data_IF_872581716579
#
_entry.id   IF_872581716579
#
_cell.length_a   1.000
_cell.length_b   1.000
_cell.length_c   1.000
_cell.angle_alpha   90.00
_cell.angle_beta   90.00
_cell.angle_gamma   90.00
#
_symmetry.space_group_name_H-M   'P 1'
#
loop_
_entity.id
_entity.type
_entity.pdbx_description
1 polymer ?
#
# COMPACT_ATOMS: atom_id res chain seq x y z
N UNK A 1 8.47 48.30 -51.49
CA UNK A 1 8.09 46.72 -50.76
C UNK A 1 8.10 47.61 -49.12
N UNK A 2 7.11 47.29 -48.62
CA UNK A 2 6.55 47.39 -47.11
C UNK A 2 7.04 45.88 -46.16
N UNK A 3 8.14 45.64 -45.80
CA UNK A 3 7.98 44.29 -45.03
C UNK A 3 6.40 44.39 -43.60
N UNK A 4 5.86 43.34 -43.78
CA UNK A 4 4.97 43.72 -42.35
C UNK A 4 5.90 42.74 -41.29
N UNK A 5 5.52 44.04 -40.02
CA UNK A 5 6.17 42.93 -38.47
C UNK A 5 5.48 41.80 -38.43
N UNK A 6 5.89 40.51 -37.98
CA UNK A 6 5.34 39.67 -38.10
C UNK A 6 5.37 39.48 -36.38
N UNK A 7 4.37 39.17 -35.35
CA UNK A 7 3.57 39.24 -34.59
C UNK A 7 4.58 38.03 -33.62
N UNK A 8 5.04 38.25 -32.58
CA UNK A 8 5.68 37.24 -31.99
C UNK A 8 4.60 36.55 -31.19
N UNK A 9 4.67 35.61 -31.38
CA UNK A 9 3.63 34.87 -30.50
C UNK A 9 3.93 34.71 -28.77
N UNK A 10 3.66 34.75 -28.27
CA UNK A 10 3.76 35.22 -26.62
C UNK A 10 4.56 33.30 -26.61
N UNK A 11 5.31 33.33 -25.55
CA UNK A 11 6.16 32.17 -25.67
C UNK A 11 4.90 31.56 -24.25
N UNK A 12 4.32 30.41 -24.35
CA UNK A 12 3.11 29.64 -24.10
C UNK A 12 3.67 29.23 -22.34
N UNK A 13 3.52 29.79 -21.48
CA UNK A 13 3.77 29.59 -20.10
C UNK A 13 3.17 28.17 -19.91
N UNK A 14 4.78 27.25 -19.98
CA UNK A 14 4.06 26.03 -19.69
C UNK A 14 4.25 25.36 -18.05
N UNK A 15 4.71 26.47 -17.09
CA UNK A 15 4.66 26.08 -15.68
C UNK A 15 3.88 25.47 -15.01
N UNK A 16 2.50 25.86 -15.36
CA UNK A 16 1.34 25.20 -14.91
C UNK A 16 1.24 24.02 -15.14
N UNK A 17 1.28 23.22 -16.13
CA UNK A 17 1.23 22.11 -16.39
C UNK A 17 2.34 21.60 -16.70
N UNK A 18 3.87 21.86 -16.18
CA UNK A 18 4.73 21.16 -15.51
C UNK A 18 4.66 20.74 -13.99
N UNK A 19 3.87 21.44 -13.86
CA UNK A 19 4.12 21.54 -12.25
C UNK A 19 3.33 20.29 -11.39
N UNK A 20 4.27 19.09 -10.65
CA UNK A 20 3.98 18.10 -10.19
C UNK A 20 2.95 17.88 -9.20
N UNK A 21 2.06 17.03 -8.77
CA UNK A 21 1.14 17.09 -7.77
C UNK A 21 1.83 16.88 -6.69
N UNK A 22 0.94 18.19 -6.09
CA UNK A 22 1.69 18.12 -4.62
C UNK A 22 0.77 17.10 -3.22
N UNK A 23 -0.05 16.69 -4.13
CA UNK A 23 -0.87 15.27 -3.58
C UNK A 23 -1.42 14.36 -4.54
N UNK A 24 -0.63 12.96 -4.32
CA UNK A 24 -1.23 12.07 -5.12
C UNK A 24 -2.22 11.40 -5.13
N UNK A 25 -3.01 10.82 -3.62
CA UNK A 25 -3.75 10.22 -3.37
C UNK A 25 -4.23 10.80 -1.66
N UNK A 26 -5.56 11.02 -1.42
CA UNK A 26 -6.39 11.20 -0.24
C UNK A 26 -7.33 9.80 0.37
N UNK A 27 -7.34 9.72 1.28
CA UNK A 27 -8.31 8.60 1.98
C UNK A 27 -8.81 9.75 3.29
N UNK A 28 -10.24 8.94 3.49
CA UNK A 28 -10.73 9.89 4.23
C UNK A 28 -10.84 8.70 6.00
N UNK A 29 -10.64 9.12 7.21
CA UNK A 29 -10.53 8.42 8.43
C UNK A 29 -12.36 7.87 8.11
N UNK A 30 -12.96 6.50 8.65
CA UNK A 30 -13.97 6.24 8.85
C UNK A 30 -15.31 7.64 9.78
N UNK A 31 -14.78 7.77 10.52
CA UNK A 31 -15.54 8.97 11.41
C UNK A 31 -15.37 10.14 10.59
N UNK A 32 -14.04 10.77 9.81
CA UNK A 32 -14.18 11.76 9.09
C UNK A 32 -13.72 12.81 9.45
N UNK A 33 -12.85 12.53 10.98
CA UNK A 33 -11.85 13.40 11.69
C UNK A 33 -10.72 13.48 11.00
N UNK A 34 -10.24 12.53 10.21
CA UNK A 34 -8.63 13.12 9.81
C UNK A 34 -8.48 12.70 8.38
N UNK A 35 -7.82 12.87 7.42
CA UNK A 35 -7.15 13.06 6.42
C UNK A 35 -5.77 12.11 5.76
N UNK A 36 -5.69 10.87 5.62
CA UNK A 36 -4.37 10.37 4.88
C UNK A 36 -3.85 10.88 3.68
N UNK A 37 -2.77 10.95 3.02
CA UNK A 37 -2.36 11.83 1.93
C UNK A 37 -0.78 11.25 1.62
N UNK A 38 -0.63 11.00 0.61
CA UNK A 38 0.40 11.21 -0.13
C UNK A 38 0.79 12.24 -1.20
N UNK A 39 2.31 12.30 -0.53
CA UNK A 39 2.74 13.66 -1.26
C UNK A 39 4.19 12.91 -1.58
N UNK A 40 4.33 13.07 -3.56
CA UNK A 40 5.67 12.67 -4.04
C UNK A 40 6.80 13.94 -4.03
N UNK A 41 7.70 13.23 -3.24
CA UNK A 41 9.30 14.02 -2.96
C UNK A 41 9.70 13.27 -4.20
N UNK A 42 11.64 13.79 -4.44
CA UNK A 42 12.29 13.60 -5.47
C UNK A 42 12.32 11.92 -5.51
N UNK A 43 12.80 11.84 -4.20
CA UNK A 43 13.29 10.54 -4.43
C UNK A 43 12.23 9.28 -3.50
N UNK A 44 11.09 9.95 -3.41
CA UNK A 44 10.79 9.09 -1.86
C UNK A 44 8.82 9.84 -2.21
N UNK A 45 8.21 8.72 -1.67
CA UNK A 45 6.80 9.31 -1.16
C UNK A 45 6.65 9.35 0.39
N UNK A 46 6.21 9.94 0.92
CA UNK A 46 5.52 10.44 1.95
C UNK A 46 4.23 10.54 1.97
N UNK A 47 3.49 9.71 2.91
CA UNK A 47 2.21 9.55 4.15
C UNK A 47 2.14 10.51 4.53
N UNK A 48 1.42 12.07 4.95
CA UNK A 48 0.44 12.35 5.91
C UNK A 48 -0.42 12.56 6.33
N UNK A 49 -0.46 12.56 7.83
CA UNK A 49 -1.99 12.52 7.98
C UNK A 49 -2.22 14.18 9.03
N UNK A 50 -3.65 14.79 8.67
CA UNK A 50 -4.09 15.88 8.90
C UNK A 50 -5.50 15.83 9.40
N UNK A 51 -5.12 16.40 10.74
CA UNK A 51 -6.57 16.27 11.24
C UNK A 51 -7.44 17.45 10.24
N UNK A 52 -8.87 17.20 10.47
CA UNK A 52 -9.77 17.63 9.70
C UNK A 52 -10.00 19.17 10.01
N UNK A 53 -10.11 19.50 11.27
CA UNK A 53 -11.12 19.87 11.78
C UNK A 53 -10.26 21.50 11.44
N UNK A 54 -8.95 21.51 12.00
CA UNK A 54 -8.37 22.56 11.92
C UNK A 54 -6.62 22.30 10.77
N UNK A 55 -6.95 21.55 9.82
CA UNK A 55 -6.04 21.21 8.97
C UNK A 55 -4.72 21.18 9.57
N UNK A 56 -4.33 20.83 10.85
CA UNK A 56 -3.26 20.79 11.33
C UNK A 56 -2.03 19.08 11.05
N UNK A 57 -1.49 19.42 10.52
CA UNK A 57 -0.73 17.84 10.01
C UNK A 57 -0.25 17.17 12.20
N UNK A 58 -0.79 15.64 11.70
CA UNK A 58 -0.92 15.02 12.87
C UNK A 58 0.20 13.91 13.13
N UNK A 59 0.74 13.45 12.12
CA UNK A 59 1.48 12.89 11.51
C UNK A 59 2.42 12.48 10.09
N UNK A 60 3.52 12.07 10.22
CA UNK A 60 3.92 12.25 8.39
C UNK A 60 5.10 10.57 9.00
N UNK A 61 4.83 9.74 7.82
CA UNK A 61 5.41 8.75 7.35
C UNK A 61 6.20 8.80 6.40
N UNK A 62 7.77 8.52 6.60
CA UNK A 62 9.15 8.19 5.15
C UNK A 62 9.17 7.34 5.47
N UNK A 63 9.83 6.30 4.63
CA UNK A 63 10.92 6.00 4.69
C UNK A 63 12.54 6.46 4.11
N UNK A 64 13.06 5.49 4.03
CA UNK A 64 14.18 5.58 3.13
C UNK A 64 14.10 6.00 1.44
N UNK A 65 15.25 6.33 1.20
CA UNK A 65 15.70 6.66 -0.16
C UNK A 65 14.90 5.61 -1.54
N UNK A 66 14.38 5.70 -2.74
CA UNK A 66 13.94 5.28 -3.13
C UNK A 66 12.54 5.04 -2.59
N UNK A 67 12.12 5.29 -1.59
CA UNK A 67 10.85 4.16 -0.79
C UNK A 67 9.23 4.89 -1.64
N UNK A 68 8.32 4.05 -1.75
CA UNK A 68 7.31 4.35 -2.51
C UNK A 68 5.65 3.97 -1.50
N UNK A 69 5.01 5.06 -0.98
CA UNK A 69 3.18 4.37 -0.17
C UNK A 69 2.36 3.60 -1.74
N UNK A 70 2.68 2.45 -1.65
CA UNK A 70 1.94 1.63 -2.85
C UNK A 70 0.58 1.82 -2.75
N UNK A 71 -0.38 1.45 -1.20
CA UNK A 71 -1.35 1.79 -0.57
C UNK A 71 -1.40 2.20 0.65
N UNK A 72 -2.51 2.39 1.32
CA UNK A 72 -3.04 3.02 2.80
C UNK A 72 -4.63 2.46 2.84
N UNK A 73 -4.72 2.05 4.15
CA UNK A 73 -5.83 2.42 4.90
C UNK A 73 -6.27 2.81 5.65
N UNK A 74 -7.37 3.31 5.96
CA UNK A 74 -7.74 3.27 7.85
C UNK A 74 -8.26 2.11 8.24
N UNK A 75 -7.93 1.23 9.43
CA UNK A 75 -8.31 0.05 9.97
C UNK A 75 -9.01 0.62 11.20
N UNK A 76 -10.41 1.37 10.91
CA UNK A 76 -9.95 1.86 11.93
C UNK A 76 -10.22 3.18 12.14
N UNK A 77 -11.14 4.20 12.80
CA UNK A 77 -10.98 5.52 13.16
C UNK A 77 -9.88 6.71 13.40
N UNK A 78 -8.93 5.46 13.49
CA UNK A 78 -7.80 6.72 14.34
C UNK A 78 -6.17 5.36 13.48
N UNK A 79 -6.49 4.46 13.22
CA UNK A 79 -5.46 3.33 12.69
C UNK A 79 -5.19 3.63 10.73
N UNK A 80 -4.37 3.88 10.74
CA UNK A 80 -3.36 3.79 9.57
C UNK A 80 -3.08 2.38 9.04
N UNK A 81 -3.08 2.04 7.95
CA UNK A 81 -1.97 0.59 7.47
C UNK A 81 -1.31 1.30 6.07
N UNK A 82 0.12 1.25 5.98
CA UNK A 82 0.44 1.30 4.80
C UNK A 82 1.33 0.06 3.86
N UNK A 83 1.18 0.31 3.10
CA UNK A 83 1.86 -0.69 2.13
C UNK A 83 2.98 -0.16 1.72
N UNK A 84 4.30 -0.65 1.65
CA UNK A 84 5.54 -0.24 0.98
C UNK A 84 6.05 -0.74 -0.48
N UNK A 85 6.32 -0.07 -1.16
CA UNK A 85 7.08 0.03 -2.44
C UNK A 85 8.07 0.49 -2.56
N UNK A 86 9.17 -0.16 -3.34
CA UNK A 86 10.51 0.57 -3.64
C UNK A 86 10.38 0.52 -5.39
N UNK A 87 11.24 1.83 -5.59
CA UNK A 87 11.63 2.20 -7.26
C UNK A 87 13.22 1.80 -7.31
N UNK A 88 13.35 0.65 -7.99
CA UNK A 88 14.33 0.01 -8.67
C UNK A 88 15.15 0.50 -9.73
N UNK A 89 16.24 1.01 -9.78
CA UNK A 89 16.71 2.30 -11.08
C UNK A 89 17.11 1.65 -12.00
N UNK A 90 16.16 0.07 -12.53
CA UNK A 90 16.18 -0.73 -13.57
C UNK A 90 14.29 -0.79 -13.94
N UNK A 91 13.44 -0.13 -13.05
CA UNK A 91 11.90 -0.54 -13.57
C UNK A 91 11.53 0.93 -14.18
N UNK A 92 10.92 1.36 -14.24
CA UNK A 92 9.87 2.50 -14.44
C UNK A 92 8.65 2.32 -13.71
N UNK A 93 8.46 1.31 -13.06
CA UNK A 93 7.24 1.03 -11.75
C UNK A 93 7.92 0.67 -10.82
N UNK A 94 7.64 1.43 -9.37
CA UNK A 94 7.78 0.54 -8.78
C UNK A 94 7.18 -0.35 -8.14
N UNK A 95 8.08 -1.84 -7.46
CA UNK A 95 7.49 -2.69 -7.09
C UNK A 95 7.00 -3.21 -5.63
N UNK A 96 6.43 -3.44 -5.03
CA UNK A 96 5.81 -3.72 -3.69
C UNK A 96 6.66 -4.80 -3.47
N UNK A 97 7.42 -4.68 -2.13
CA UNK A 97 8.40 -5.31 -1.34
C UNK A 97 7.70 -6.50 -0.53
N UNK A 98 6.49 -6.00 -0.36
CA UNK A 98 5.86 -7.09 0.94
C UNK A 98 6.02 -6.38 2.48
N UNK A 99 6.35 -4.97 2.48
CA UNK A 99 6.11 -4.34 3.82
C UNK A 99 5.11 -3.65 4.13
N UNK A 100 4.30 -3.70 5.18
CA UNK A 100 3.50 -3.57 5.48
C UNK A 100 3.52 -2.56 7.05
N UNK A 101 3.33 -0.90 7.36
CA UNK A 101 3.56 -0.52 8.36
C UNK A 101 2.08 -0.33 8.56
N UNK A 102 2.12 -0.27 10.38
CA UNK A 102 0.92 0.42 11.09
C UNK A 102 1.20 1.73 12.05
N UNK A 103 0.47 2.71 11.87
CA UNK A 103 0.04 3.75 12.67
C UNK A 103 -0.75 4.08 13.28
N UNK A 104 -0.76 5.08 14.33
CA UNK A 104 -2.45 5.89 15.26
C UNK A 104 -1.86 7.52 14.30
N UNK A 105 -3.57 7.88 13.98
CA UNK A 105 -3.29 9.25 13.52
C UNK A 105 -2.78 10.30 13.95
N UNK A 106 -2.10 10.33 15.16
CA UNK A 106 -1.46 11.21 16.01
C UNK A 106 0.20 11.03 15.87
N UNK A 107 0.45 10.04 14.83
CA UNK A 107 1.93 9.29 14.95
C UNK A 107 2.27 8.54 15.63
N UNK A 108 1.52 7.72 16.88
CA UNK A 108 2.05 7.12 17.52
C UNK A 108 2.01 6.00 17.59
N UNK A 109 1.87 5.00 18.08
CA UNK A 109 1.84 3.05 18.08
C UNK A 109 1.97 2.47 16.43
N UNK A 110 3.50 3.29 16.43
CA UNK A 110 4.13 3.02 14.65
C UNK A 110 4.03 1.64 14.70
N UNK A 111 4.06 0.58 14.00
CA UNK A 111 3.87 -0.95 14.08
C UNK A 111 5.14 -1.26 12.71
N UNK A 112 5.71 -2.05 12.68
CA UNK A 112 5.92 -2.93 11.48
C UNK A 112 5.49 -4.37 11.39
N UNK A 113 4.58 -4.36 10.40
CA UNK A 113 3.41 -5.89 10.54
C UNK A 113 4.00 -6.85 9.71
N UNK A 114 4.75 -6.34 8.97
CA UNK A 114 5.53 -7.63 8.07
C UNK A 114 6.65 -6.55 7.34
N UNK A 115 7.61 -7.61 6.69
CA UNK A 115 8.77 -7.40 5.88
C UNK A 115 9.20 -8.59 5.54
N UNK A 116 9.62 -8.84 4.01
CA UNK A 116 10.33 -9.77 3.39
C UNK A 116 11.73 -10.16 4.37
N UNK A 117 12.26 -9.16 4.99
CA UNK A 117 13.06 -9.13 5.66
C UNK A 117 13.10 -9.64 7.02
N UNK A 118 11.70 -9.68 7.65
CA UNK A 118 11.82 -10.13 9.20
C UNK A 118 11.61 -9.08 9.87
N UNK A 119 10.61 -9.59 11.12
CA UNK A 119 10.12 -8.10 12.08
C UNK A 119 10.49 -8.74 13.40
N UNK A 120 11.05 -7.69 14.00
CA UNK A 120 11.20 -7.57 15.47
C UNK A 120 10.57 -6.69 15.94
N UNK A 121 9.41 -7.52 17.19
CA UNK A 121 8.55 -6.65 17.99
C UNK A 121 9.32 -5.98 19.15
N UNK A 122 10.16 -6.00 20.04
CA UNK A 122 11.19 -5.24 20.57
C UNK A 122 11.37 -3.37 20.26
N UNK A 123 12.63 -3.93 18.92
CA UNK A 123 12.83 -2.87 18.16
C UNK A 123 11.67 -1.88 17.28
N UNK A 124 10.03 -2.62 17.44
CA UNK A 124 9.46 -2.54 16.37
C UNK A 124 10.47 -2.00 14.57
N UNK A 125 11.35 -2.76 14.27
CA UNK A 125 11.68 -2.88 13.18
C UNK A 125 12.00 -4.35 12.47
N UNK A 126 12.69 -3.74 11.02
CA UNK A 126 13.29 -4.58 10.66
C UNK A 126 14.44 -5.65 11.32
N UNK A 127 14.57 -6.94 11.00
CA UNK A 127 15.44 -7.90 11.50
C UNK A 127 15.84 -9.00 10.58
N UNK A 128 16.83 -8.49 9.98
CA UNK A 128 17.58 -9.21 8.89
C UNK A 128 17.84 -10.41 8.84
N UNK A 129 17.33 -11.59 8.37
CA UNK A 129 17.04 -13.25 8.73
C UNK A 129 17.44 -13.43 7.42
N UNK A 130 18.48 -14.63 7.07
CA UNK A 130 19.04 -15.25 6.37
C UNK A 130 18.12 -15.63 5.42
N UNK A 131 16.83 -16.42 5.74
CA UNK A 131 15.64 -16.64 4.67
C UNK A 131 14.65 -15.85 4.94
N UNK A 132 14.10 -15.55 4.04
CA UNK A 132 13.09 -14.15 3.46
C UNK A 132 12.08 -14.62 4.27
N UNK A 133 11.36 -13.78 4.69
CA UNK A 133 9.85 -13.85 5.37
C UNK A 133 9.03 -13.75 4.07
N UNK A 134 7.72 -14.12 4.54
CA UNK A 134 6.56 -14.50 3.43
C UNK A 134 6.37 -12.80 3.13
N UNK A 135 6.71 -12.70 1.76
CA UNK A 135 5.90 -11.55 1.15
C UNK A 135 4.66 -11.11 1.82
N UNK A 136 4.37 -10.20 2.26
CA UNK A 136 2.71 -9.86 2.58
C UNK A 136 2.20 -8.80 2.06
N UNK A 137 1.34 -8.77 1.57
CA UNK A 137 1.05 -7.54 0.78
C UNK A 137 -0.88 -7.09 0.78
N UNK A 138 -1.28 -5.64 1.50
CA UNK A 138 -2.76 -5.35 1.60
C UNK A 138 -3.31 -6.25 0.59
N UNK A 139 -4.36 -6.77 0.82
CA UNK A 139 -5.89 -7.30 0.59
C UNK A 139 -6.67 -6.24 0.52
N UNK A 140 -7.40 -6.27 1.49
CA UNK A 140 -8.41 -5.48 1.96
C UNK A 140 -8.42 -4.99 3.56
N UNK A 141 -8.90 -4.04 3.88
CA UNK A 141 -9.42 -3.29 5.51
C UNK A 141 -10.94 -4.07 5.79
N UNK A 142 -11.00 -4.15 7.03
CA UNK A 142 -12.65 -4.94 7.03
C UNK A 142 -12.64 -3.79 8.45
N UNK A 143 -14.06 -2.93 7.93
CA UNK A 143 -15.00 -2.07 8.24
C UNK A 143 -15.67 -2.28 9.31
N UNK A 144 -15.54 -3.89 9.83
CA UNK A 144 -15.82 -4.39 11.21
C UNK A 144 -15.33 -4.99 12.09
N UNK A 145 -13.85 -5.20 11.30
CA UNK A 145 -13.37 -5.66 11.98
C UNK A 145 -12.12 -4.72 12.37
N UNK A 146 -12.14 -3.73 13.55
CA UNK A 146 -10.73 -3.01 13.60
C UNK A 146 -9.92 -3.98 14.20
N UNK A 147 -9.62 -5.00 13.89
CA UNK A 147 -8.49 -4.94 14.84
C UNK A 147 -7.66 -6.37 13.72
N UNK A 148 -8.24 -6.32 12.88
CA UNK A 148 -7.24 -6.96 11.31
C UNK A 148 -7.71 -6.85 9.82
N UNK A 149 -6.65 -6.99 9.29
CA UNK A 149 -6.97 -6.54 8.00
C UNK A 149 -6.82 -7.97 6.91
N UNK A 150 -7.22 -7.88 5.83
CA UNK A 150 -7.05 -9.43 5.18
C UNK A 150 -5.65 -8.68 4.23
N UNK A 151 -4.72 -9.89 3.97
CA UNK A 151 -3.56 -9.63 3.24
C UNK A 151 -3.09 -11.42 2.57
N UNK A 152 -2.86 -10.60 0.95
CA UNK A 152 -2.40 -11.45 0.43
C UNK A 152 -0.50 -12.19 0.91
N UNK A 153 -0.60 -13.31 1.21
CA UNK A 153 0.46 -13.82 1.59
C UNK A 153 1.37 -15.29 0.63
N UNK A 154 2.39 -14.38 -0.25
CA UNK A 154 3.51 -15.35 -0.71
C UNK A 154 4.81 -15.48 -0.20
N UNK A 155 4.90 -17.21 -0.05
CA UNK A 155 6.33 -17.61 -0.21
C UNK A 155 7.24 -17.44 -0.47
N UNK A 156 8.57 -17.58 -0.43
CA UNK A 156 9.42 -16.63 -1.54
C UNK A 156 10.37 -18.20 -1.58
N UNK A 157 10.35 -19.17 -0.56
CA UNK A 157 10.88 -20.70 -0.36
C UNK A 157 9.50 -21.55 -0.97
N UNK A 158 9.95 -22.90 -1.50
CA UNK A 158 8.76 -23.94 -1.81
C UNK A 158 7.82 -23.46 -3.50
N UNK A 159 7.00 -24.15 -3.25
CA UNK A 159 5.46 -24.54 -4.27
C UNK A 159 5.23 -22.92 -3.97
N UNK A 160 4.91 -21.67 -4.54
CA UNK A 160 4.18 -20.47 -4.41
C UNK A 160 2.83 -20.82 -4.44
N UNK A 161 2.10 -21.25 -3.33
CA UNK A 161 1.14 -20.85 -2.87
C UNK A 161 0.44 -20.12 -1.95
N UNK A 162 -0.29 -19.12 -3.18
CA UNK A 162 -0.65 -18.05 -2.49
C UNK A 162 -1.92 -18.24 -1.65
N UNK A 163 -1.30 -17.64 -0.52
CA UNK A 163 -2.26 -17.60 0.57
C UNK A 163 -3.57 -16.37 0.97
N UNK A 164 -4.51 -16.03 1.14
CA UNK A 164 -4.75 -15.05 1.90
C UNK A 164 -5.14 -15.18 3.58
N UNK A 165 -4.61 -14.09 3.99
CA UNK A 165 -4.18 -14.66 5.61
C UNK A 165 -5.12 -13.24 6.48
N UNK A 166 -5.94 -13.45 7.66
CA UNK A 166 -5.85 -12.43 8.49
C UNK A 166 -4.54 -11.77 9.35
N UNK A 167 -4.28 -10.30 9.36
CA UNK A 167 -3.36 -10.01 10.12
C UNK A 167 -3.93 -9.29 11.09
N UNK A 168 -3.57 -9.46 12.42
CA UNK A 168 -3.56 -8.64 13.49
C UNK A 168 -2.36 -7.24 13.55
N UNK A 169 -3.72 -5.86 13.26
CA UNK A 169 -2.53 -5.04 12.75
C UNK A 169 -2.09 -4.64 14.19
N UNK A 170 -2.25 -4.77 15.42
CA UNK A 170 -1.48 -4.42 17.15
C UNK A 170 -0.49 -5.28 16.89
N UNK A 171 -0.33 -6.95 16.68
CA UNK A 171 0.60 -7.70 16.85
C UNK A 171 1.21 -7.98 15.69
N UNK A 172 1.12 -7.47 14.75
CA UNK A 172 1.43 -8.71 13.53
C UNK A 172 0.98 -10.39 13.21
N UNK A 173 0.45 -10.70 14.24
CA UNK A 173 0.47 -12.42 14.21
C UNK A 173 -0.87 -12.41 12.67
N UNK A 174 -0.67 -13.76 11.95
CA UNK A 174 -1.34 -13.90 10.67
C UNK A 174 -1.90 -15.21 11.31
N UNK A 175 -2.67 -15.10 10.53
CA UNK A 175 -3.67 -16.73 10.87
C UNK A 175 -4.42 -16.84 8.92
N UNK A 176 -4.16 -17.96 8.61
CA UNK A 176 -4.64 -18.40 6.84
C UNK A 176 -6.20 -18.29 6.93
N UNK A 177 -6.81 -17.91 6.12
CA UNK A 177 -8.08 -17.72 6.39
C UNK A 177 -8.48 -18.54 4.82
N UNK A 178 -7.72 -18.55 3.93
CA UNK A 178 -7.49 -19.51 2.25
C UNK A 178 -6.59 -19.23 1.50
N UNK A 179 -6.32 -20.74 0.76
CA UNK A 179 -5.21 -21.12 0.14
C UNK A 179 -6.03 -20.78 -1.31
N UNK A 180 -5.51 -20.00 -2.48
CA UNK A 180 -5.37 -20.20 -3.47
C UNK A 180 -5.50 -21.55 -4.05
N UNK A 181 -6.63 -22.28 -4.93
CA UNK A 181 -6.72 -23.03 -5.79
C UNK A 181 -5.76 -22.97 -7.11
N UNK A 182 -5.01 -22.39 -7.50
CA UNK A 182 -4.36 -21.74 -8.43
C UNK A 182 -3.17 -20.98 -7.97
N UNK A 183 -2.07 -21.02 -8.98
CA UNK A 183 -0.67 -20.48 -9.06
C UNK A 183 -1.21 -18.62 -8.95
N UNK A 184 -0.17 -17.91 -8.57
CA UNK A 184 -0.63 -16.54 -9.19
C UNK A 184 -1.81 -15.96 -9.01
N UNK A 185 -2.33 -16.63 -7.45
CA UNK A 185 -3.63 -15.70 -7.55
C UNK A 185 -3.98 -14.58 -7.21
N UNK A 186 -4.49 -13.64 -8.35
CA UNK A 186 -5.34 -12.68 -7.20
C UNK A 186 -6.58 -12.84 -6.29
N UNK A 187 -7.02 -12.23 -5.70
CA UNK A 187 -8.17 -12.39 -4.51
C UNK A 187 -9.62 -10.87 -4.80
N UNK A 188 -10.35 -11.00 -5.14
CA UNK A 188 -11.49 -9.81 -4.42
C UNK A 188 -12.60 -10.83 -3.71
N UNK A 189 -12.53 -9.50 -2.55
CA UNK A 189 -13.43 -9.50 -1.41
C UNK A 189 -14.70 -8.90 -1.44
N UNK A 190 -15.87 -9.63 -0.92
CA UNK A 190 -16.92 -9.01 -0.85
C UNK A 190 -17.00 -7.40 0.32
N UNK A 191 -17.71 -6.40 0.14
CA UNK A 191 -17.92 -5.85 1.62
C UNK A 191 -17.84 -5.92 3.11
N UNK A 192 -18.23 -7.75 3.31
CA UNK A 192 -17.82 -7.59 4.49
C UNK A 192 -16.84 -8.64 4.84
N UNK A 193 -15.54 -8.41 3.66
CA UNK A 193 -14.55 -9.01 3.78
C UNK A 193 -14.09 -10.30 3.72
N UNK A 194 -15.62 -11.01 2.98
CA UNK A 194 -15.81 -12.74 2.56
C UNK A 194 -14.84 -12.47 1.06
N UNK A 195 -13.97 -13.45 1.04
CA UNK A 195 -13.27 -13.78 -0.17
C UNK A 195 -14.08 -14.28 -1.73
N UNK A 196 -14.63 -13.59 -2.41
CA UNK A 196 -15.47 -13.92 -3.79
C UNK A 196 -14.61 -14.79 -4.73
N UNK A 197 -13.52 -13.96 -4.38
CA UNK A 197 -13.12 -14.64 -6.63
C UNK A 197 -11.45 -14.86 -5.97
N UNK A 198 -11.40 -15.89 -7.01
CA UNK A 198 -9.51 -16.11 -6.72
C UNK A 198 -9.45 -16.34 -8.58
N UNK A 199 -8.59 -15.78 -8.87
CA UNK A 199 -8.16 -15.65 -10.51
C UNK A 199 -6.62 -15.76 -10.54
N UNK A 200 -5.56 -16.45 -11.34
CA UNK A 200 -4.94 -17.06 -11.51
C UNK A 200 -4.21 -17.80 -13.10
N UNK A 201 -3.04 -18.04 -13.03
CA UNK A 201 -3.03 -18.98 -13.90
C UNK A 201 -2.44 -20.25 -13.66
N UNK A 202 -3.05 -21.39 -14.61
CA UNK A 202 -2.33 -22.90 -14.08
C UNK A 202 -0.96 -23.19 -14.77
N UNK A 203 -0.28 -24.47 -14.82
CA UNK A 203 1.07 -25.01 -15.00
C UNK A 203 1.38 -24.63 -16.63
N UNK A 204 -0.10 -24.20 -17.39
CA UNK A 204 0.42 -24.46 -19.39
C UNK A 204 -0.05 -22.86 -19.06
N UNK A 205 -0.17 -21.77 -18.01
CA UNK A 205 -0.47 -20.93 -18.14
C UNK A 205 -1.65 -20.30 -18.70
N UNK A 206 -2.83 -21.50 -18.70
CA UNK A 206 -4.27 -21.01 -19.16
C UNK A 206 -4.54 -20.29 -17.83
N UNK A 207 -5.58 -19.03 -18.26
CA UNK A 207 -6.51 -18.64 -16.93
C UNK A 207 -7.56 -19.18 -16.81
N UNK A 208 -7.52 -18.91 -15.12
CA UNK A 208 -8.60 -20.18 -14.31
C UNK A 208 -9.49 -18.37 -13.47
N UNK A 209 -10.51 -18.85 -13.29
CA UNK A 209 -11.60 -17.90 -12.19
C UNK A 209 -12.15 -18.95 -11.50
N UNK A 210 -12.09 -18.77 -9.91
CA UNK A 210 -12.65 -19.42 -9.09
C UNK A 210 -13.61 -18.46 -8.07
N UNK A 211 -14.85 -18.95 -7.95
CA UNK A 211 -15.75 -17.86 -7.23
C UNK A 211 -16.28 -19.06 -5.94
N UNK A 212 -16.61 -17.80 -5.00
CA UNK A 212 -16.89 -18.86 -3.60
C UNK A 212 -18.69 -18.04 -3.34
N UNK A 213 -19.49 -19.07 -3.49
CA UNK A 213 -20.58 -18.71 -3.42
C UNK A 213 -21.00 -18.50 -1.54
N UNK A 214 -20.36 -19.11 -1.00
CA UNK A 214 -20.73 -18.06 0.66
C UNK A 214 -19.49 -18.37 1.73
#
# INVERSE_FOLDING_TARGET
MAAMPGQAQEALDLTPYLKRDQIERIKISPDGDYFALTMPMEDRTVLGIVRRKDKGATARVTSGANSVVDDFGWAGNERVVVSMAHRFGSRDEPAAIGELHALDADGKNGRLLASPYGTNPDINGAQLKMDLDTATSMLDILPDDQRNILVVAIPFGGDPNVRVDKLDIQTGRRSTVAIAPVRRADFVTDRQGRIRFASGADVKNASKLYCRDN
#
